data_IF_668142116597
#
_entry.id   IF_668142116597
#
_cell.length_a   1.000
_cell.length_b   1.000
_cell.length_c   1.000
_cell.angle_alpha   90.00
_cell.angle_beta   90.00
_cell.angle_gamma   90.00
#
_symmetry.space_group_name_H-M   'P 1'
#
loop_
_entity.id
_entity.type
_entity.pdbx_description
1 polymer ?
#
# COMPACT_ATOMS: atom_id res chain seq x y z
N UNK A 1 47.39 46.81 -8.60
CA UNK A 1 46.00 47.11 -8.37
C UNK A 1 45.48 46.09 -9.24
N UNK A 2 44.34 45.46 -9.51
CA UNK A 2 43.99 44.35 -10.18
C UNK A 2 45.17 43.15 -10.05
N UNK A 3 44.13 41.56 -9.60
CA UNK A 3 42.80 41.27 -9.91
C UNK A 3 42.34 40.51 -8.75
N UNK A 4 41.79 40.51 -7.76
CA UNK A 4 40.78 39.18 -6.35
C UNK A 4 39.62 38.90 -7.77
N UNK A 5 39.29 38.19 -8.37
CA UNK A 5 38.27 37.51 -8.34
C UNK A 5 38.14 35.89 -9.64
N UNK A 6 39.20 35.24 -9.01
CA UNK A 6 38.84 33.76 -8.93
C UNK A 6 38.36 32.62 -8.11
N UNK A 7 37.63 33.72 -7.23
CA UNK A 7 37.07 32.30 -6.02
C UNK A 7 35.69 32.74 -6.22
N UNK A 8 35.11 33.39 -7.26
CA UNK A 8 33.25 33.47 -7.07
C UNK A 8 33.01 33.10 -8.28
N UNK A 9 33.55 32.19 -9.01
CA UNK A 9 32.80 31.59 -10.23
C UNK A 9 32.84 29.94 -10.13
N UNK A 10 33.51 29.08 -8.64
CA UNK A 10 33.38 28.04 -8.33
C UNK A 10 32.18 27.51 -7.61
N UNK A 11 31.58 29.01 -7.14
CA UNK A 11 30.07 28.43 -6.27
C UNK A 11 28.50 28.30 -6.84
N UNK A 12 28.82 29.03 -8.32
CA UNK A 12 27.37 28.93 -9.29
C UNK A 12 27.52 27.82 -9.83
N UNK A 13 28.07 26.67 -9.84
CA UNK A 13 27.57 26.10 -10.73
C UNK A 13 27.24 24.50 -9.35
N UNK A 14 26.06 23.66 -9.91
CA UNK A 14 25.51 22.80 -9.11
C UNK A 14 24.44 22.82 -8.05
N UNK A 15 23.66 23.84 -8.14
CA UNK A 15 21.96 23.61 -7.84
C UNK A 15 21.71 23.08 -9.19
N UNK A 16 21.77 22.51 -9.52
CA UNK A 16 20.94 21.33 -10.72
C UNK A 16 20.05 20.82 -10.03
N UNK A 17 18.43 21.66 -10.18
CA UNK A 17 17.29 21.47 -9.76
C UNK A 17 16.96 20.37 -10.07
N UNK A 18 17.26 19.20 -10.67
CA UNK A 18 16.38 17.94 -11.30
C UNK A 18 15.05 18.04 -10.54
N UNK A 19 14.36 19.07 -11.98
CA UNK A 19 12.58 19.05 -11.39
C UNK A 19 12.59 17.85 -12.45
N UNK A 20 12.79 16.61 -11.59
CA UNK A 20 11.44 15.70 -12.13
C UNK A 20 9.98 15.85 -12.69
N UNK A 21 9.61 15.82 -13.59
CA UNK A 21 8.38 15.89 -13.76
C UNK A 21 7.66 15.00 -13.09
N UNK A 22 6.98 15.07 -12.01
CA UNK A 22 5.78 14.24 -10.99
C UNK A 22 4.53 14.18 -12.23
N UNK A 23 4.01 12.92 -11.81
CA UNK A 23 3.04 12.16 -12.21
C UNK A 23 1.83 12.90 -12.03
N UNK A 24 0.95 14.05 -13.05
CA UNK A 24 0.16 14.73 -12.67
C UNK A 24 -0.61 14.29 -11.83
N UNK A 25 -1.38 15.70 -10.97
CA UNK A 25 -2.65 14.91 -9.85
C UNK A 25 -3.62 14.48 -10.41
N UNK A 26 -3.73 15.24 -11.67
CA UNK A 26 -5.36 15.37 -12.77
C UNK A 26 -5.17 13.62 -13.33
N UNK A 27 -3.84 13.21 -13.45
CA UNK A 27 -3.94 11.76 -13.66
C UNK A 27 -3.96 10.73 -12.39
N UNK A 28 -3.67 10.84 -11.22
CA UNK A 28 -4.16 10.52 -10.01
C UNK A 28 -5.89 10.82 -9.74
N UNK A 29 -6.45 12.14 -10.07
CA UNK A 29 -8.02 11.91 -9.57
C UNK A 29 -8.61 11.00 -11.15
N UNK A 30 -8.00 10.89 -12.03
CA UNK A 30 -8.68 10.38 -13.12
C UNK A 30 -8.62 8.68 -13.44
N UNK A 31 -7.67 8.24 -12.68
CA UNK A 31 -7.26 7.20 -11.91
C UNK A 31 -8.23 6.47 -10.87
N UNK A 32 -8.43 7.72 -9.88
CA UNK A 32 -9.39 6.99 -9.07
C UNK A 32 -10.78 7.37 -8.76
N UNK A 33 -11.10 7.74 -10.25
CA UNK A 33 -12.49 7.83 -10.88
C UNK A 33 -13.21 6.61 -11.55
N UNK A 34 -12.08 5.99 -11.83
CA UNK A 34 -11.94 4.45 -12.32
C UNK A 34 -12.10 3.39 -11.48
N UNK A 35 -11.77 3.62 -10.06
CA UNK A 35 -12.25 2.68 -8.81
C UNK A 35 -13.70 2.73 -8.27
N UNK A 36 -13.71 1.39 -7.56
CA UNK A 36 -15.31 1.38 -7.26
C UNK A 36 -15.58 2.42 -5.93
N UNK A 37 -14.22 3.09 -4.92
CA UNK A 37 -14.25 4.13 -3.79
C UNK A 37 -13.23 5.08 -4.51
N UNK A 38 -13.98 5.94 -5.35
CA UNK A 38 -13.26 6.79 -5.79
C UNK A 38 -12.68 8.18 -4.46
N UNK A 39 -13.66 8.40 -3.12
CA UNK A 39 -13.34 9.10 -2.76
C UNK A 39 -11.87 8.52 -1.67
N UNK A 40 -12.03 7.31 -1.41
CA UNK A 40 -11.29 6.30 -0.75
C UNK A 40 -10.11 6.85 -1.13
N UNK A 41 -9.70 5.75 -2.69
CA UNK A 41 -8.28 6.50 -3.21
C UNK A 41 -7.83 7.44 -3.60
N UNK A 42 -8.90 9.24 -3.93
CA UNK A 42 -8.42 10.48 -3.21
C UNK A 42 -7.44 10.37 -2.15
N UNK A 43 -8.40 10.23 -0.87
CA UNK A 43 -7.73 10.29 0.30
C UNK A 43 -6.48 9.17 0.30
N UNK A 44 -6.40 8.48 0.05
CA UNK A 44 -5.48 8.14 0.39
C UNK A 44 -4.24 8.29 -0.39
N UNK A 45 -4.28 8.73 -1.72
CA UNK A 45 -2.99 9.17 -2.73
C UNK A 45 -2.59 10.38 -2.61
N UNK A 46 -4.23 11.49 -2.71
CA UNK A 46 -3.65 12.83 -2.68
C UNK A 46 -2.90 13.55 -1.49
N UNK A 47 -3.77 12.94 -0.45
CA UNK A 47 -2.97 13.10 0.94
C UNK A 47 -1.23 12.50 1.36
N UNK A 48 -0.95 11.30 0.15
CA UNK A 48 0.33 10.90 0.40
C UNK A 48 1.28 11.85 0.33
N UNK A 49 2.47 12.27 1.50
CA UNK A 49 3.41 13.26 0.88
C UNK A 49 4.34 12.75 -0.20
N UNK A 50 4.53 11.23 -0.98
CA UNK A 50 5.53 10.55 -1.56
C UNK A 50 4.62 10.87 -3.44
N UNK A 51 3.91 11.00 -3.36
CA UNK A 51 2.77 11.18 -4.53
C UNK A 51 3.51 12.48 -5.60
N UNK A 52 3.50 13.86 -5.10
CA UNK A 52 4.11 15.01 -5.73
C UNK A 52 5.44 14.88 -6.31
N UNK A 53 6.22 13.99 -5.74
CA UNK A 53 7.63 13.25 -6.16
C UNK A 53 7.82 12.17 -6.60
N UNK A 54 6.72 11.81 -7.37
CA UNK A 54 7.13 9.75 -8.16
C UNK A 54 6.45 10.21 -9.79
N UNK A 55 7.48 10.42 -10.22
CA UNK A 55 7.84 10.25 -11.70
C UNK A 55 6.57 9.43 -12.78
N UNK A 56 6.20 8.34 -12.21
CA UNK A 56 6.20 7.51 -13.20
C UNK A 56 4.47 6.32 -12.09
N UNK A 57 3.81 5.84 -13.04
CA UNK A 57 2.86 5.36 -12.48
C UNK A 57 3.03 3.89 -11.64
N UNK A 58 4.10 3.62 -12.01
CA UNK A 58 4.78 2.28 -11.22
C UNK A 58 5.05 2.73 -9.70
N UNK A 59 5.70 3.76 -9.36
CA UNK A 59 6.34 4.36 -8.36
C UNK A 59 4.77 4.56 -7.33
N UNK A 60 4.02 5.27 -7.98
CA UNK A 60 2.70 5.15 -7.61
C UNK A 60 1.59 3.68 -7.02
N UNK A 61 2.31 2.94 -7.72
CA UNK A 61 1.91 1.66 -7.64
C UNK A 61 2.83 0.89 -6.10
N UNK A 62 3.90 0.86 -6.28
CA UNK A 62 4.77 0.83 -4.90
C UNK A 62 4.22 1.94 -3.95
N UNK A 63 3.72 3.12 -3.65
CA UNK A 63 2.80 3.63 -2.76
C UNK A 63 1.79 2.99 -1.92
N UNK A 64 0.86 2.43 -2.70
CA UNK A 64 -0.23 1.89 -3.03
C UNK A 64 0.03 0.53 -2.08
N UNK A 65 0.94 0.00 -2.84
CA UNK A 65 1.55 -1.59 -2.05
C UNK A 65 1.86 -1.42 -0.67
N UNK A 66 2.66 -0.07 -0.23
CA UNK A 66 3.08 0.06 1.12
C UNK A 66 2.12 0.32 1.56
N UNK A 67 1.38 1.07 0.99
CA UNK A 67 -0.24 2.11 2.23
C UNK A 67 -1.21 0.70 2.84
N UNK A 68 -0.87 -0.48 1.97
CA UNK A 68 -1.75 -1.93 1.95
C UNK A 68 -1.11 -2.78 3.24
N UNK A 69 0.63 -2.83 2.72
CA UNK A 69 0.84 -3.59 4.01
C UNK A 69 1.10 -2.38 5.35
N UNK A 70 1.15 -1.09 4.96
CA UNK A 70 0.73 -0.64 6.08
C UNK A 70 -0.26 -0.98 6.92
N UNK A 71 -1.89 -1.24 6.29
CA UNK A 71 -3.06 -1.03 6.81
C UNK A 71 -2.91 -3.07 7.46
N UNK A 72 -1.80 -3.73 7.06
CA UNK A 72 -2.01 -5.23 7.53
C UNK A 72 -0.57 -5.23 8.63
N UNK A 73 0.01 -4.33 9.11
CA UNK A 73 0.76 -4.07 9.99
C UNK A 73 0.13 -3.46 11.27
N UNK A 74 -0.70 -2.40 10.59
CA UNK A 74 -1.66 -1.71 12.26
C UNK A 74 -2.84 -3.08 12.46
N UNK A 75 -3.20 -4.23 11.68
CA UNK A 75 -4.04 -5.07 11.70
C UNK A 75 -3.35 -6.01 12.99
N UNK A 76 -2.11 -6.35 12.75
CA UNK A 76 -1.18 -6.87 13.65
C UNK A 76 -1.37 -6.64 14.96
N UNK A 77 -0.76 -5.07 14.99
CA UNK A 77 -0.56 -4.37 16.33
C UNK A 77 -2.17 -4.76 16.73
N UNK A 78 -2.82 -4.42 16.39
CA UNK A 78 -4.89 -5.06 17.12
C UNK A 78 -4.52 -5.94 17.40
N UNK A 79 -4.31 -7.53 16.82
CA UNK A 79 -4.55 -8.75 16.96
C UNK A 79 -3.83 -8.60 18.37
N UNK A 80 -2.37 -8.41 18.29
CA UNK A 80 -1.39 -8.22 19.11
C UNK A 80 -2.24 -7.69 20.70
N UNK A 81 -3.09 -6.11 20.49
CA UNK A 81 -3.24 -5.73 21.58
C UNK A 81 -4.99 -6.24 21.74
N UNK A 82 -5.80 -7.06 21.37
CA UNK A 82 -6.54 -7.76 21.85
C UNK A 82 -6.66 -9.15 22.52
N UNK A 83 -5.46 -9.95 21.75
CA UNK A 83 -5.05 -11.42 22.10
C UNK A 83 -5.01 -11.80 23.82
N UNK A 84 -4.95 -10.76 25.03
CA UNK A 84 -4.80 -10.94 26.05
C UNK A 84 -6.77 -10.87 26.31
N UNK A 85 -7.44 -10.69 25.52
CA UNK A 85 -9.17 -10.60 26.09
C UNK A 85 -9.63 -11.87 25.59
N UNK A 86 -8.77 -12.68 25.04
CA UNK A 86 -9.37 -14.30 24.78
C UNK A 86 -9.01 -15.02 25.68
N UNK A 87 -10.13 -15.64 26.94
CA UNK A 87 -9.61 -17.07 27.77
C UNK A 87 -10.16 -18.61 27.38
N UNK A 88 -11.20 -18.43 26.38
CA UNK A 88 -11.09 -19.69 25.91
C UNK A 88 -10.04 -20.21 24.28
N UNK A 89 -10.07 -21.80 24.64
CA UNK A 89 -8.99 -22.39 23.89
C UNK A 89 -9.37 -22.12 22.16
N UNK A 90 -10.55 -21.99 21.62
CA UNK A 90 -10.99 -21.66 20.13
C UNK A 90 -10.84 -20.47 20.05
N UNK A 91 -10.29 -19.62 20.51
CA UNK A 91 -10.70 -18.13 20.68
C UNK A 91 -9.32 -18.16 20.10
N UNK A 92 -8.07 -18.40 21.16
CA UNK A 92 -6.90 -18.11 21.28
C UNK A 92 -6.40 -18.75 19.85
N UNK A 93 -6.60 -20.03 19.61
CA UNK A 93 -6.86 -21.07 18.10
C UNK A 93 -6.77 -19.51 17.09
N UNK A 94 -7.78 -19.14 17.05
CA UNK A 94 -8.29 -18.18 15.72
C UNK A 94 -7.73 -16.92 15.55
N UNK A 95 -6.85 -16.41 16.93
CA UNK A 95 -6.81 -15.26 16.96
C UNK A 95 -5.00 -15.60 16.11
N UNK A 96 -4.50 -16.69 16.63
CA UNK A 96 -3.30 -17.33 16.13
C UNK A 96 -3.27 -17.64 14.81
N UNK A 97 -4.47 -18.01 14.19
CA UNK A 97 -4.41 -18.61 12.76
C UNK A 97 -4.50 -17.02 11.68
N UNK A 98 -5.01 -15.51 12.94
CA UNK A 98 -5.01 -14.40 12.31
C UNK A 98 -3.81 -13.82 11.94
N UNK A 99 -3.04 -14.44 13.29
CA UNK A 99 -1.51 -13.68 13.42
C UNK A 99 -0.81 -14.19 12.21
N UNK A 100 -0.60 -15.84 11.87
CA UNK A 100 -0.16 -16.40 10.60
C UNK A 100 -0.43 -15.56 9.54
N UNK A 101 -2.05 -15.80 9.14
CA UNK A 101 -2.35 -14.96 7.74
C UNK A 101 -1.98 -13.88 7.74
N UNK A 102 -1.94 -12.65 8.69
CA UNK A 102 -1.41 -11.30 8.35
C UNK A 102 -0.02 -11.33 8.18
N UNK A 103 0.81 -12.17 8.70
CA UNK A 103 2.46 -12.19 8.44
C UNK A 103 2.61 -12.70 7.39
N UNK A 104 1.81 -13.56 6.71
CA UNK A 104 1.73 -14.18 5.28
C UNK A 104 1.21 -13.01 4.22
N UNK A 105 0.17 -12.00 4.50
CA UNK A 105 0.23 -11.03 3.75
C UNK A 105 0.78 -10.15 3.52
N UNK A 106 1.88 -9.72 4.74
CA UNK A 106 3.00 -8.68 4.81
C UNK A 106 4.26 -9.54 3.92
N UNK A 107 3.99 -10.84 3.77
CA UNK A 107 5.57 -11.18 2.78
C UNK A 107 4.60 -11.32 1.23
N UNK A 108 3.29 -11.30 1.29
CA UNK A 108 3.13 -11.20 -0.44
C UNK A 108 2.81 -9.94 -0.62
N UNK A 109 2.74 -8.93 0.02
CA UNK A 109 2.86 -7.43 -0.25
C UNK A 109 4.72 -7.20 -0.78
N UNK A 110 5.43 -7.64 0.16
CA UNK A 110 7.07 -7.64 -0.11
C UNK A 110 6.73 -8.22 -1.84
N UNK A 111 6.59 -9.39 -1.95
CA UNK A 111 6.53 -9.89 -3.20
C UNK A 111 6.20 -9.06 -4.59
N UNK A 112 4.80 -8.76 -3.80
CA UNK A 112 4.27 -7.73 -5.50
C UNK A 112 5.14 -6.41 -5.23
N UNK A 113 5.56 -5.27 -4.58
CA UNK A 113 6.92 -4.83 -4.41
C UNK A 113 8.05 -4.92 -5.41
N UNK A 114 8.58 -6.54 -4.83
CA UNK A 114 9.42 -6.85 -5.51
C UNK A 114 9.25 -6.93 -7.57
N UNK A 115 8.06 -7.50 -7.30
CA UNK A 115 7.46 -7.59 -8.94
C UNK A 115 7.22 -6.52 -9.41
N UNK A 116 6.53 -5.42 -8.86
CA UNK A 116 6.62 -3.89 -9.69
C UNK A 116 7.80 -3.09 -9.63
N UNK A 117 9.14 -3.63 -8.62
CA UNK A 117 9.85 -3.24 -9.74
C UNK A 117 10.77 -4.12 -10.48
N UNK A 118 10.31 -5.32 -11.20
CA UNK A 118 10.74 -5.92 -12.58
C UNK A 118 9.81 -5.70 -13.25
N UNK A 119 9.02 -4.81 -13.17
CA UNK A 119 7.59 -4.49 -14.16
C UNK A 119 6.71 -5.73 -14.39
N UNK A 120 6.62 -6.97 -13.58
CA UNK A 120 6.07 -8.18 -13.70
C UNK A 120 4.67 -8.01 -13.51
N UNK A 121 3.67 -7.13 -13.92
CA UNK A 121 2.27 -6.65 -12.93
C UNK A 121 1.71 -7.79 -13.33
N UNK A 122 1.36 -8.59 -13.96
CA UNK A 122 0.45 -9.98 -13.39
C UNK A 122 1.06 -10.26 -12.52
N UNK A 123 2.32 -10.70 -11.86
CA UNK A 123 2.42 -11.25 -10.77
C UNK A 123 2.05 -10.43 -9.26
N UNK A 124 2.21 -8.97 -9.56
CA UNK A 124 1.63 -7.92 -8.70
C UNK A 124 0.40 -7.95 -8.16
N UNK A 125 -0.78 -8.26 -9.16
CA UNK A 125 -2.19 -8.64 -8.94
C UNK A 125 -2.13 -10.07 -8.11
N UNK A 126 -1.59 -11.01 -8.11
CA UNK A 126 -1.79 -12.35 -7.88
C UNK A 126 -1.10 -12.45 -6.50
N UNK A 127 0.10 -11.87 -6.30
CA UNK A 127 0.53 -11.51 -4.61
C UNK A 127 -0.41 -10.72 -3.51
N UNK A 128 -0.86 -9.10 -4.71
CA UNK A 128 -1.57 -8.49 -3.71
C UNK A 128 -3.07 -9.04 -3.58
N UNK A 129 -3.66 -9.92 -4.63
CA UNK A 129 -4.60 -10.57 -4.51
C UNK A 129 -4.63 -11.58 -3.06
N UNK A 130 -3.49 -12.83 -3.11
CA UNK A 130 -3.36 -13.28 -2.22
C UNK A 130 -3.29 -12.95 -0.80
N UNK A 131 -2.35 -11.28 -0.57
CA UNK A 131 -2.40 -10.92 0.57
C UNK A 131 -3.93 -10.51 1.17
N UNK A 132 -4.66 -9.51 0.02
CA UNK A 132 -6.08 -9.75 0.30
C UNK A 132 -6.85 -10.63 1.00
N UNK A 133 -6.58 -11.70 0.66
CA UNK A 133 -7.27 -13.21 0.95
C UNK A 133 -7.09 -13.57 1.94
N UNK A 134 -5.19 -13.93 2.33
CA UNK A 134 -5.03 -13.60 3.81
C UNK A 134 -5.75 -13.25 4.77
N UNK A 135 -5.63 -11.68 5.11
CA UNK A 135 -6.32 -10.81 5.83
C UNK A 135 -8.24 -10.86 5.82
N UNK A 136 -8.53 -11.49 4.55
CA UNK A 136 -10.21 -11.65 4.69
C UNK A 136 -10.12 -12.83 5.19
N UNK A 137 -9.13 -14.16 5.29
CA UNK A 137 -10.18 -15.47 5.87
C UNK A 137 -9.94 -15.05 7.60
N UNK A 138 -8.73 -14.21 7.91
CA UNK A 138 -8.63 -13.76 9.40
C UNK A 138 -10.39 -13.21 9.78
N UNK A 139 -11.00 -12.20 8.88
CA UNK A 139 -12.25 -12.21 9.49
C UNK A 139 -13.37 -13.03 9.41
N UNK A 140 -13.08 -13.93 8.71
CA UNK A 140 -13.80 -15.12 8.56
C UNK A 140 -14.44 -15.85 9.84
N UNK A 141 -13.45 -16.29 10.19
CA UNK A 141 -12.82 -17.09 11.07
C UNK A 141 -13.12 -16.52 12.26
N UNK A 142 -13.27 -14.88 12.86
CA UNK A 142 -13.65 -14.28 13.85
C UNK A 142 -15.35 -14.22 13.76
N UNK A 143 -15.90 -13.84 12.57
CA UNK A 143 -17.52 -13.53 12.78
C UNK A 143 -17.99 -14.85 13.31
N UNK A 144 -17.54 -15.89 12.63
CA UNK A 144 -18.18 -17.79 12.74
C UNK A 144 -18.14 -17.56 14.06
N UNK A 145 -17.56 -16.92 14.97
CA UNK A 145 -17.67 -17.38 16.88
C UNK A 145 -18.32 -15.77 17.32
N UNK A 146 -19.54 -15.15 16.43
CA UNK A 146 -20.35 -13.99 17.06
C UNK A 146 -19.57 -12.87 17.42
N UNK A 147 -18.66 -12.88 16.84
CA UNK A 147 -18.13 -11.47 17.11
C UNK A 147 -18.85 -10.05 16.30
N UNK A 148 -19.60 -9.70 16.98
CA UNK A 148 -20.72 -8.40 16.27
C UNK A 148 -19.88 -7.44 15.53
N UNK A 149 -18.57 -6.90 15.35
CA UNK A 149 -17.70 -6.34 14.79
C UNK A 149 -16.27 -7.12 15.16
N UNK A 150 -15.76 -7.56 14.22
CA UNK A 150 -14.37 -8.17 14.16
C UNK A 150 -13.43 -6.98 14.50
N UNK A 151 -12.80 -7.07 15.24
CA UNK A 151 -11.99 -5.86 16.03
C UNK A 151 -10.98 -5.42 14.26
N UNK A 152 -11.06 -6.52 13.70
CA UNK A 152 -10.34 -6.32 11.70
C UNK A 152 -10.46 -6.08 11.07
N UNK A 153 -11.99 -5.48 10.85
CA UNK A 153 -12.69 -5.09 9.82
C UNK A 153 -12.31 -4.08 8.95
N UNK A 154 -11.83 -3.09 9.94
CA UNK A 154 -11.43 -1.64 9.01
C UNK A 154 -9.78 -2.13 8.57
N UNK A 155 -9.10 -2.50 9.07
CA UNK A 155 -7.90 -2.84 8.31
C UNK A 155 -8.48 -3.73 6.84
N UNK A 156 -9.08 -4.97 7.19
CA UNK A 156 -9.64 -5.90 6.29
C UNK A 156 -10.02 -5.36 5.29
N UNK A 157 -10.95 -3.97 5.66
CA UNK A 157 -11.66 -3.52 4.40
C UNK A 157 -10.59 -2.27 3.50
N UNK A 158 -9.72 -1.63 4.75
CA UNK A 158 -9.00 -0.99 3.48
C UNK A 158 -7.61 -1.59 2.95
N UNK A 159 -7.78 -2.60 3.50
CA UNK A 159 -6.85 -3.78 2.16
C UNK A 159 -7.28 -4.48 0.79
N UNK A 160 -9.08 -4.20 1.32
CA UNK A 160 -9.68 -4.60 0.12
C UNK A 160 -9.61 -3.35 -0.91
N UNK A 161 -9.72 -2.56 -0.72
CA UNK A 161 -9.84 -0.92 -1.16
C UNK A 161 -8.33 -0.62 -1.63
N UNK A 162 -7.34 -0.57 -0.96
CA UNK A 162 -6.11 -0.49 -1.31
C UNK A 162 -5.95 -1.97 -2.94
N UNK A 163 -6.33 -3.01 -2.71
CA UNK A 163 -6.18 -4.27 -3.86
C UNK A 163 -6.97 -3.78 -4.94
N UNK A 164 -8.09 -2.63 -4.82
CA UNK A 164 -8.63 -2.06 -6.01
C UNK A 164 -8.40 -1.05 -6.62
N UNK A 165 -7.43 -0.48 -6.48
CA UNK A 165 -6.68 0.71 -6.50
C UNK A 165 -5.26 -0.11 -7.54
N UNK A 166 -4.29 -1.10 -6.61
CA UNK A 166 -3.44 -1.99 -6.93
C UNK A 166 -4.02 -2.72 -8.44
N UNK A 167 -5.34 -2.52 -8.70
CA UNK A 167 -5.89 -3.53 -10.16
C UNK A 167 -6.04 -2.91 -11.29
N UNK A 168 -6.69 -1.18 -10.82
CA UNK A 168 -7.18 -0.56 -11.41
C UNK A 168 -5.38 0.25 -12.15
N UNK A 169 -4.47 0.25 -11.01
CA UNK A 169 -3.17 1.00 -12.00
C UNK A 169 -2.34 -0.60 -12.78
N UNK A 170 -2.60 -1.51 -12.23
CA UNK A 170 -1.91 -2.77 -13.43
C UNK A 170 -2.39 -2.92 -13.97
N UNK A 171 -3.95 -2.87 -14.41
CA UNK A 171 -4.55 -2.61 -15.68
C UNK A 171 -4.25 -1.43 -17.04
N UNK A 172 -3.90 -0.17 -16.15
CA UNK A 172 -3.41 0.58 -17.05
C UNK A 172 -1.76 0.45 -17.67
N UNK A 173 -1.12 -0.59 -16.19
CA UNK A 173 0.22 -0.90 -16.78
C UNK A 173 0.29 -1.76 -17.92
N UNK A 174 -1.38 -2.25 -18.43
CA UNK A 174 -1.04 -3.23 -19.56
C UNK A 174 -1.28 -4.75 -18.89
N UNK A 175 -1.58 -4.77 -18.03
CA UNK A 175 -2.62 -6.23 -17.39
C UNK A 175 -3.90 -6.69 -18.11
N UNK A 176 -3.86 -7.64 -18.64
CA UNK A 176 -5.24 -8.30 -18.92
C UNK A 176 -5.44 -9.22 -18.58
N UNK A 177 -6.72 -8.81 -17.71
CA UNK A 177 -7.40 -10.07 -16.73
C UNK A 177 -8.75 -10.28 -17.22
#
# INVERSE_FOLDING_TARGET
>A
MKTKNIWFFTWLLLFVFSVTNAFPTRDIENLCNETLDAAFCKAQLLNDPRIPTVPLLSDVLIIVISLSRKQVQDGMIQIDSIRGNYENQKEIHQINICDINYLRAVERFNEAKDFTLKKTYTAVIVFAGDAKDNVSQCESELVKNRMQTPPLTLHNKNVSKLYEIIFVITKKLGVRV
#
